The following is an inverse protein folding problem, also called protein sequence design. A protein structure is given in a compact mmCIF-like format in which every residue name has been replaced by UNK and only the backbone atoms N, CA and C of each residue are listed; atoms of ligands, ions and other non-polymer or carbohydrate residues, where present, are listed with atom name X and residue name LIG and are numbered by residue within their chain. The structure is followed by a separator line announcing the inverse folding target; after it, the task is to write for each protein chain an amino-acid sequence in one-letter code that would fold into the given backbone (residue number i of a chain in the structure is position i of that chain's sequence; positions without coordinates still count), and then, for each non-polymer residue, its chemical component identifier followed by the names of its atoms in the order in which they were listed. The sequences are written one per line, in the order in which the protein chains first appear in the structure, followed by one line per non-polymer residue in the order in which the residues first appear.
data_IF_478393209603
#
_entry.id   IF_478393209603
#
_cell.length_a   1.000
_cell.length_b   1.000
_cell.length_c   1.000
_cell.angle_alpha   90.00
_cell.angle_beta   90.00
_cell.angle_gamma   90.00
#
_symmetry.space_group_name_H-M   'P 1'
#
loop_
_entity.id
_entity.type
_entity.pdbx_description
1 polymer ?
#
# COMPACT_ATOMS: atom_id res chain seq x y z
N UNK A 1 -8.97 -20.98 -10.77
CA UNK A 1 -8.00 -22.12 -10.91
C UNK A 1 -6.68 -21.06 -10.81
N UNK A 2 -6.22 -20.71 -8.82
CA UNK A 2 -5.24 -20.16 -8.56
C UNK A 2 -3.85 -20.46 -9.00
N UNK A 3 -3.14 -19.05 -9.82
CA UNK A 3 -1.43 -19.34 -10.06
C UNK A 3 -0.27 -19.18 -8.28
N UNK A 4 0.29 -19.99 -8.31
CA UNK A 4 1.31 -19.35 -7.11
C UNK A 4 2.58 -17.94 -7.86
N UNK A 5 2.69 -17.41 -7.18
CA UNK A 5 3.41 -16.28 -7.61
C UNK A 5 4.06 -15.54 -6.90
N UNK A 6 5.40 -15.04 -7.04
CA UNK A 6 5.98 -14.40 -5.44
C UNK A 6 5.75 -12.70 -5.62
N UNK A 7 5.55 -12.37 -4.60
CA UNK A 7 5.34 -10.95 -4.21
C UNK A 7 6.04 -9.69 -5.15
N UNK A 8 7.16 -10.20 -5.54
CA UNK A 8 8.11 -9.83 -6.51
C UNK A 8 7.60 -9.23 -7.48
N UNK A 9 7.26 -10.27 -8.16
CA UNK A 9 6.71 -10.74 -9.52
C UNK A 9 5.20 -9.84 -10.13
N UNK A 10 4.95 -9.28 -8.96
CA UNK A 10 3.47 -9.35 -9.24
C UNK A 10 3.85 -7.27 -9.33
N UNK A 11 2.72 -7.09 -10.20
CA UNK A 11 3.36 -5.23 -10.41
C UNK A 11 2.66 -4.59 -9.38
N UNK A 12 3.51 -3.45 -9.33
CA UNK A 12 2.72 -2.14 -8.61
C UNK A 12 1.31 -1.72 -9.36
N UNK A 13 0.03 -1.81 -8.33
CA UNK A 13 -0.86 -0.43 -8.34
C UNK A 13 -1.84 -2.41 -8.25
N UNK A 14 -1.28 -3.52 -7.98
CA UNK A 14 -1.81 -4.68 -8.06
C UNK A 14 -2.93 -4.95 -6.71
N UNK A 15 -4.05 -5.41 -6.67
CA UNK A 15 -4.55 -5.18 -5.22
C UNK A 15 -4.92 -7.46 -5.24
N UNK A 16 -4.35 -7.68 -3.82
CA UNK A 16 -4.74 -8.85 -3.58
C UNK A 16 -5.68 -9.11 -2.23
N UNK A 17 -5.91 -10.19 -1.50
CA UNK A 17 -6.31 -10.35 -0.27
C UNK A 17 -5.04 -11.30 0.59
N UNK A 18 -4.63 -10.20 1.38
CA UNK A 18 -3.55 -10.37 2.55
C UNK A 18 -3.84 -11.10 3.84
N UNK A 19 -5.18 -11.45 3.86
CA UNK A 19 -5.62 -12.28 5.09
C UNK A 19 -7.01 -11.09 5.54
N UNK A 20 -6.91 -10.46 6.91
CA UNK A 20 -7.85 -9.67 7.06
C UNK A 20 -8.57 -8.67 6.41
N UNK A 21 -7.22 -7.77 4.69
CA UNK A 21 -7.74 -7.23 4.24
C UNK A 21 -7.07 -7.21 2.93
N UNK A 22 -7.77 -6.54 2.40
CA UNK A 22 -7.11 -6.20 1.00
C UNK A 22 -6.04 -5.46 0.58
N UNK A 23 -5.14 -5.96 0.42
CA UNK A 23 -4.23 -4.71 0.29
C UNK A 23 -3.58 -4.41 -1.46
N UNK A 24 -3.03 -3.01 -1.94
CA UNK A 24 -2.66 -2.96 -2.77
C UNK A 24 -1.01 -2.67 -2.60
N UNK A 25 0.12 -3.14 -3.58
CA UNK A 25 1.24 -3.35 -3.73
C UNK A 25 1.70 -1.64 -4.71
N UNK A 26 2.60 -0.91 -3.58
CA UNK A 26 3.47 0.08 -3.72
C UNK A 26 4.59 0.00 -4.54
N UNK A 27 5.29 -0.63 -4.20
CA UNK A 27 6.93 -0.22 -4.05
C UNK A 27 8.02 -2.12 -3.86
N UNK A 28 8.46 -2.08 -5.16
CA UNK A 28 9.35 -3.64 -4.52
C UNK A 28 10.19 -2.47 -4.63
N UNK A 29 11.31 -2.46 -3.31
CA UNK A 29 12.59 -2.50 -3.18
C UNK A 29 13.93 -3.16 -3.33
N UNK A 30 14.82 -2.36 -4.29
CA UNK A 30 15.81 -2.63 -4.08
C UNK A 30 16.72 -4.02 -2.96
N UNK A 31 16.13 -3.96 -1.84
CA UNK A 31 16.72 -4.37 -0.21
C UNK A 31 15.49 -5.34 -0.32
N UNK A 32 14.92 -6.10 -1.20
CA UNK A 32 14.20 -7.16 -1.19
C UNK A 32 13.08 -6.94 0.12
N UNK A 33 12.31 -5.54 0.16
CA UNK A 33 11.21 -5.18 0.81
C UNK A 33 9.85 -5.41 -0.23
N UNK A 34 8.60 -5.30 -0.20
CA UNK A 34 7.55 -4.62 -0.63
C UNK A 34 6.73 -3.72 -0.09
N UNK A 35 6.56 -2.62 0.01
CA UNK A 35 5.40 -1.68 0.13
C UNK A 35 3.97 -1.91 0.10
N UNK A 36 3.33 -2.25 0.92
CA UNK A 36 1.56 -2.73 0.45
C UNK A 36 1.00 -1.46 1.82
N UNK A 37 -0.05 -1.26 1.15
CA UNK A 37 -1.08 -0.02 1.68
C UNK A 37 -2.45 -0.71 1.53
N UNK A 38 -3.10 -1.11 2.66
CA UNK A 38 -4.72 -0.95 2.13
C UNK A 38 -5.26 -0.81 1.46
N UNK A 39 -6.35 -0.89 0.62
CA UNK A 39 -6.94 -1.34 -0.64
C UNK A 39 -7.57 0.16 -0.27
N UNK A 40 -8.84 0.17 0.70
CA UNK A 40 -9.44 0.34 1.15
C UNK A 40 -9.81 1.11 2.76
N UNK A 41 -10.33 1.95 3.19
CA UNK A 41 -9.91 2.13 4.51
C UNK A 41 -10.51 0.97 5.82
N UNK A 42 -9.94 0.64 6.50
CA UNK A 42 -10.46 -0.64 7.72
C UNK A 42 -11.49 0.34 8.64
N UNK A 43 -11.07 1.59 9.07
CA UNK A 43 -12.28 1.76 10.16
C UNK A 43 -12.08 3.44 9.85
N UNK A 44 -13.16 3.80 10.30
CA UNK A 44 -12.89 5.55 10.94
C UNK A 44 -12.60 5.53 12.20
N UNK A 45 -11.43 6.31 12.44
CA UNK A 45 -10.80 6.06 13.59
C UNK A 45 -10.19 8.12 14.34
N UNK A 46 -10.58 8.20 15.92
CA UNK A 46 -9.35 9.18 16.02
C UNK A 46 -8.02 8.81 15.76
N UNK A 47 -7.36 9.46 15.28
CA UNK A 47 -5.77 9.63 15.55
C UNK A 47 -5.10 9.55 17.30
N UNK A 48 -5.96 10.31 17.87
CA UNK A 48 -5.91 10.18 19.20
C UNK A 48 -7.03 10.39 19.99
N UNK A 49 -6.87 9.93 21.09
CA UNK A 49 -7.99 9.20 22.05
C UNK A 49 -8.54 10.79 22.10
N UNK A 50 -9.38 11.65 23.07
CA UNK A 50 -10.17 12.17 23.80
C UNK A 50 -11.09 11.95 25.15
N UNK A 51 -10.71 12.74 26.18
CA UNK A 51 -9.27 13.84 26.03
C UNK A 51 -8.11 12.99 26.18
N UNK A 52 -6.74 13.68 25.06
CA UNK A 52 -5.74 12.95 25.08
C UNK A 52 -5.16 12.85 26.67
N UNK A 53 -4.82 11.41 26.62
CA UNK A 53 -4.43 11.06 28.45
C UNK A 53 -2.69 11.38 27.72
N UNK A 54 -2.12 11.84 28.24
CA UNK A 54 -0.78 11.65 28.31
C UNK A 54 -0.23 10.31 29.73
N UNK A 55 0.48 9.61 28.79
CA UNK A 55 1.25 8.72 28.97
C UNK A 55 2.35 9.07 30.73
N UNK A 56 2.31 8.08 31.49
CA UNK A 56 3.25 8.95 32.48
C UNK A 56 4.88 8.67 32.12
N UNK A 57 4.94 7.65 31.21
CA UNK A 57 6.17 7.85 30.42
C UNK A 57 6.53 8.98 29.49
N UNK A 58 5.53 9.81 29.27
CA UNK A 58 5.64 10.96 28.48
C UNK A 58 4.49 12.14 28.58
N UNK A 59 4.33 12.65 29.46
CA UNK A 59 3.43 13.26 30.26
C UNK A 59 3.10 14.79 28.99
N UNK A 60 4.39 14.83 28.36
CA UNK A 60 4.49 16.44 27.27
C UNK A 60 4.26 15.65 25.66
N UNK A 61 3.29 14.78 25.92
CA UNK A 61 3.58 14.17 24.61
C UNK A 61 2.30 15.35 23.60
N UNK A 62 2.26 14.91 22.37
CA UNK A 62 1.36 15.65 22.18
C UNK A 62 0.48 14.83 21.22
N UNK A 63 -1.01 14.96 20.81
CA UNK A 63 -2.04 14.47 20.13
C UNK A 63 -1.41 14.11 18.72
N UNK A 64 -0.54 14.49 17.88
CA UNK A 64 -0.30 14.53 16.74
C UNK A 64 0.76 13.73 16.72
N UNK A 65 1.75 13.34 17.82
CA UNK A 65 2.45 12.29 18.06
C UNK A 65 2.51 10.72 17.95
N UNK A 66 2.48 10.49 16.22
CA UNK A 66 2.09 8.49 16.56
C UNK A 66 2.59 8.31 17.49
N UNK A 67 3.93 8.04 17.75
CA UNK A 67 4.43 7.20 18.89
C UNK A 67 3.45 7.12 20.05
N UNK A 68 2.50 8.16 20.47
CA UNK A 68 2.12 8.17 21.42
C UNK A 68 0.71 8.01 21.46
N UNK A 69 0.05 7.75 19.94
CA UNK A 69 -1.48 7.99 19.44
C UNK A 69 -2.09 6.36 19.92
N UNK A 70 -3.26 6.33 20.30
CA UNK A 70 -3.70 5.19 20.44
C UNK A 70 -4.11 4.61 18.85
N UNK A 71 -4.03 4.95 17.64
CA UNK A 71 -3.75 4.39 16.59
C UNK A 71 -3.14 4.00 16.20
N UNK A 72 -1.53 4.19 16.66
CA UNK A 72 -0.28 3.44 16.54
C UNK A 72 -0.52 1.86 17.04
N UNK A 73 -1.26 2.08 18.75
CA UNK A 73 -1.08 1.22 19.71
C UNK A 73 -2.34 0.17 18.77
N UNK A 74 -3.24 0.75 18.71
CA UNK A 74 -4.47 -0.39 17.97
C UNK A 74 -3.60 -1.50 16.85
N UNK A 75 -3.17 -0.57 15.73
CA UNK A 75 -2.28 -1.18 14.48
C UNK A 75 -1.58 -2.11 14.99
N UNK A 76 -0.43 -1.74 15.67
CA UNK A 76 0.49 -2.93 16.15
C UNK A 76 0.26 -3.81 17.25
N UNK A 77 -0.96 -3.90 17.60
CA UNK A 77 -1.40 -5.11 18.20
C UNK A 77 -2.63 -5.75 18.14
N UNK A 78 -4.07 -5.27 18.47
CA UNK A 78 -5.23 -5.75 17.60
C UNK A 78 -5.34 -6.33 16.51
N UNK A 79 -5.00 -4.84 15.57
CA UNK A 79 -5.16 -4.76 14.15
C UNK A 79 -3.84 -6.04 13.42
N UNK A 80 -2.58 -6.09 14.28
CA UNK A 80 -1.38 -6.93 13.76
C UNK A 80 -1.89 -8.37 14.01
N UNK A 81 -2.77 -8.44 15.19
CA UNK A 81 -2.77 -10.02 15.63
C UNK A 81 -3.56 -10.64 14.77
N UNK A 82 -4.86 -9.80 13.90
CA UNK A 82 -6.19 -10.79 12.76
C UNK A 82 -5.42 -10.95 11.70
N UNK A 83 -4.34 -10.67 11.17
CA UNK A 83 -3.38 -11.18 10.58
C UNK A 83 -3.02 -12.89 10.82
N UNK A 84 -2.88 -13.51 11.86
CA UNK A 84 -2.73 -14.51 12.48
C UNK A 84 -3.88 -15.24 12.57
N UNK A 85 -5.38 -14.53 12.78
CA UNK A 85 -6.48 -15.60 12.79
C UNK A 85 -7.01 -15.34 11.25
N UNK A 86 -7.14 -14.82 10.62
CA UNK A 86 -7.49 -14.79 8.96
C UNK A 86 -6.66 -15.76 8.64
N UNK A 87 -7.15 -16.64 7.08
CA UNK A 87 -7.08 -17.10 6.57
C UNK A 87 -6.29 -15.94 5.48
N UNK A 88 -5.06 -16.38 5.18
CA UNK A 88 -4.32 -15.49 3.86
C UNK A 88 -2.61 -15.83 3.96
N UNK A 89 -1.61 -15.10 2.54
CA UNK A 89 -0.66 -15.43 2.70
C UNK A 89 0.10 -14.79 3.63
N UNK A 90 -0.58 -13.64 4.01
CA UNK A 90 0.51 -12.83 5.21
C UNK A 90 0.02 -12.66 6.74
N UNK A 91 1.40 -13.57 7.37
CA UNK A 91 0.88 -13.49 8.77
C UNK A 91 1.40 -12.19 9.39
N UNK A 92 1.44 -12.18 11.02
CA UNK A 92 1.82 -11.37 11.37
C UNK A 92 3.41 -10.93 11.52
N UNK A 93 3.93 -12.45 11.75
CA UNK A 93 5.70 -12.39 11.87
C UNK A 93 5.92 -12.24 10.35
N UNK A 94 5.20 -12.02 9.23
CA UNK A 94 6.05 -11.67 8.06
C UNK A 94 5.89 -10.18 7.65
N UNK A 95 5.71 -9.43 8.42
CA UNK A 95 5.21 -8.26 8.55
C UNK A 95 6.50 -7.46 8.94
N UNK A 96 7.31 -6.96 8.54
CA UNK A 96 8.61 -6.26 8.66
C UNK A 96 8.49 -4.91 9.60
N UNK A 97 9.38 -5.22 10.87
CA UNK A 97 9.54 -3.59 11.74
C UNK A 97 10.68 -3.26 10.79
N UNK A 98 9.71 -1.98 10.78
CA UNK A 98 10.58 -1.03 9.63
C UNK A 98 10.62 0.40 10.15
N UNK A 99 11.51 1.62 10.16
CA UNK A 99 11.77 2.85 10.06
C UNK A 99 10.30 3.54 9.57
N UNK A 100 10.05 4.62 10.42
CA UNK A 100 8.89 5.61 9.83
C UNK A 100 9.02 6.74 10.12
N UNK A 101 9.35 7.60 9.06
CA UNK A 101 9.91 9.11 9.74
C UNK A 101 8.75 10.02 9.82
N UNK A 102 8.61 10.46 11.35
CA UNK A 102 7.33 11.28 11.95
C UNK A 102 8.34 13.12 11.69
N UNK A 103 8.88 13.13 10.32
CA UNK A 103 8.70 14.67 10.13
C UNK A 103 7.44 15.51 9.30
N UNK A 104 7.73 16.61 9.83
CA UNK A 104 6.56 17.07 9.61
C UNK A 104 6.38 17.97 8.25
N UNK A 105 4.94 18.35 7.96
CA UNK A 105 4.73 18.38 6.43
C UNK A 105 5.34 19.61 6.03
N UNK A 106 5.80 20.42 6.92
CA UNK A 106 7.19 21.41 5.99
C UNK A 106 8.19 21.15 5.86
N UNK A 107 8.60 19.74 5.94
CA UNK A 107 10.07 19.36 6.07
C UNK A 107 10.80 19.08 7.07
N UNK A 108 10.40 19.37 8.08
CA UNK A 108 11.12 19.99 9.58
C UNK A 108 11.09 18.50 10.19
N UNK A 109 12.16 18.22 11.30
CA UNK A 109 12.33 16.94 11.81
C UNK A 109 10.92 16.22 12.41
N UNK A 110 9.91 17.43 12.91
CA UNK A 110 8.77 16.40 13.39
C UNK A 110 8.92 15.64 15.11
N UNK A 111 8.79 14.59 14.67
CA UNK A 111 9.13 14.29 15.92
C UNK A 111 10.37 12.68 15.72
N UNK A 112 10.77 13.04 14.55
CA UNK A 112 12.07 12.29 14.49
C UNK A 112 11.43 10.67 13.82
N UNK A 113 11.80 9.83 14.00
CA UNK A 113 11.55 8.15 13.35
C UNK A 113 11.51 7.13 14.38
N UNK A 114 10.73 6.83 13.72
CA UNK A 114 9.85 5.43 14.52
C UNK A 114 9.75 3.78 14.06
N UNK A 115 10.12 3.46 15.04
CA UNK A 115 10.31 1.39 14.42
C UNK A 115 8.89 1.07 15.02
N UNK A 116 7.70 0.39 13.48
CA UNK A 116 6.62 -0.32 13.95
C UNK A 116 6.40 -0.98 12.98
N UNK A 117 5.54 -2.01 12.73
CA UNK A 117 5.33 -3.15 12.08
C UNK A 117 4.55 -2.14 10.76
N UNK A 118 3.49 -1.81 11.70
CA UNK A 118 2.08 -1.04 10.98
C UNK A 118 2.59 0.26 11.10
N UNK A 119 1.92 1.28 10.01
CA UNK A 119 2.18 2.51 10.38
C UNK A 119 0.58 3.28 8.99
N UNK A 120 0.97 4.06 9.34
CA UNK A 120 0.02 5.17 8.03
C UNK A 120 1.56 5.83 7.03
N UNK A 121 0.87 5.74 5.55
CA UNK A 121 1.63 6.57 4.63
C UNK A 121 2.61 7.78 5.16
N UNK A 122 3.58 8.64 5.01
CA UNK A 122 4.09 9.78 5.58
C UNK A 122 3.47 10.61 4.30
N UNK A 123 3.47 11.79 4.14
CA UNK A 123 2.98 12.82 2.88
C UNK A 123 3.85 12.70 2.00
N UNK A 124 5.00 12.90 1.88
CA UNK A 124 6.40 12.46 1.13
C UNK A 124 5.64 11.20 0.30
N UNK A 125 5.66 10.13 1.20
CA UNK A 125 4.90 8.93 0.18
C UNK A 125 4.08 9.13 -0.51
N UNK A 126 3.00 9.57 0.21
CA UNK A 126 1.47 9.73 -0.23
C UNK A 126 1.73 10.74 -2.00
N UNK A 127 2.31 11.76 -1.90
CA UNK A 127 3.23 12.54 -3.18
C UNK A 127 3.34 11.96 -4.00
N UNK A 128 4.44 10.56 -3.72
CA UNK A 128 5.43 10.12 -4.51
C UNK A 128 4.38 8.88 -5.37
N UNK A 129 3.24 8.62 -4.57
CA UNK A 129 2.62 7.59 -5.10
C UNK A 129 1.48 7.60 -5.88
N UNK A 130 1.10 9.11 -5.38
CA UNK A 130 -0.04 9.81 -5.87
C UNK A 130 0.06 9.96 -7.25
N UNK A 131 1.09 10.61 -7.57
CA UNK A 131 1.82 10.83 -8.63
C UNK A 131 1.67 10.06 -9.85
N UNK A 132 1.57 8.42 -9.39
CA UNK A 132 1.30 7.32 -10.32
C UNK A 132 0.21 6.37 -10.24
N UNK A 133 -1.34 7.10 -9.93
CA UNK A 133 -2.42 6.67 -9.53
C UNK A 133 -2.75 5.38 -8.51
N UNK A 134 -1.40 5.57 -8.11
CA UNK A 134 -1.67 4.36 -6.97
C UNK A 134 -2.57 4.49 -5.66
N UNK A 135 -3.15 5.91 -5.47
CA UNK A 135 -3.55 5.90 -4.15
C UNK A 135 -5.33 6.33 -3.87
N UNK A 136 -5.95 6.74 -5.42
CA UNK A 136 -7.20 6.90 -5.32
C UNK A 136 -8.18 6.40 -4.60
N UNK A 137 -8.59 7.21 -3.41
CA UNK A 137 -9.85 6.90 -2.56
C UNK A 137 -10.96 7.50 -2.47
N UNK A 138 -12.10 7.23 -2.97
CA UNK A 138 -13.35 8.46 -2.53
C UNK A 138 -13.47 7.80 -0.87
N UNK A 139 -12.58 8.44 -0.25
CA UNK A 139 -12.91 8.81 1.18
C UNK A 139 -11.46 9.66 2.15
N UNK A 140 -11.90 10.19 3.20
CA UNK A 140 -10.76 11.13 4.01
C UNK A 140 -9.75 9.49 4.92
N UNK A 141 -8.88 10.04 4.38
CA UNK A 141 -7.79 8.94 5.50
C UNK A 141 -6.29 9.72 5.79
N UNK A 142 -6.15 9.20 7.30
CA UNK A 142 -4.79 9.79 7.79
C UNK A 142 -3.48 9.43 7.32
N UNK A 143 -2.96 9.75 7.33
CA UNK A 143 -1.69 10.09 6.91
C UNK A 143 -0.66 10.31 8.49
N UNK A 144 0.51 9.39 8.69
CA UNK A 144 1.07 9.93 10.14
C UNK A 144 2.20 10.65 10.31
N UNK A 145 2.29 12.18 9.28
CA UNK A 145 2.39 13.14 9.50
C UNK A 145 2.03 13.89 10.11
N UNK A 146 2.85 14.76 11.28
CA UNK A 146 2.07 15.79 11.86
C UNK A 146 2.40 17.08 11.35
N UNK A 147 1.18 17.92 11.32
CA UNK A 147 1.43 19.43 11.27
C UNK A 147 2.04 20.55 11.94
N UNK A 148 2.87 21.14 11.42
CA UNK A 148 4.00 21.84 12.15
C UNK A 148 3.14 22.87 12.92
N UNK A 149 3.44 23.22 14.09
CA UNK A 149 3.10 24.94 14.80
C UNK A 149 1.66 24.09 15.62
N UNK A 150 0.97 23.16 15.03
CA UNK A 150 -0.09 22.64 15.89
C UNK A 150 0.13 21.42 16.74
N UNK A 151 0.28 21.35 17.34
CA UNK A 151 0.82 19.63 18.48
C UNK A 151 -0.70 18.91 18.18
N UNK A 152 -1.97 19.10 17.85
CA UNK A 152 -3.23 18.49 18.22
C UNK A 152 -3.83 18.31 16.60
N UNK A 153 -2.96 18.84 15.52
CA UNK A 153 -3.30 18.40 14.13
C UNK A 153 -2.67 17.64 13.39
N UNK A 154 -3.05 16.28 12.70
CA UNK A 154 -2.50 15.43 11.58
C UNK A 154 -2.72 15.61 10.41
N UNK A 155 -2.05 15.10 9.40
CA UNK A 155 -2.20 15.20 7.75
C UNK A 155 -3.21 14.16 7.88
N UNK A 156 -3.89 14.54 6.54
CA UNK A 156 -5.29 14.04 6.20
C UNK A 156 -4.99 14.19 4.38
N UNK A 157 -5.45 12.84 3.69
CA UNK A 157 -5.99 12.93 2.59
C UNK A 157 -7.44 13.00 2.01
N UNK A 158 -7.85 14.08 1.34
CA UNK A 158 -9.28 14.03 1.39
C UNK A 158 -9.85 13.55 -0.17
N UNK A 159 -11.10 12.90 -0.05
CA UNK A 159 -11.90 12.45 -1.87
C UNK A 159 -11.09 13.18 -2.97
N UNK A 160 -10.75 14.41 -2.78
CA UNK A 160 -10.39 14.86 -4.01
C UNK A 160 -8.71 14.74 -4.58
N UNK A 161 -7.83 13.89 -3.13
CA UNK A 161 -6.79 13.68 -3.34
C UNK A 161 -6.20 15.17 -2.75
N UNK A 162 -6.38 15.92 -2.31
CA UNK A 162 -5.65 17.38 -1.56
C UNK A 162 -5.94 16.85 -0.62
N UNK A 163 -4.37 17.39 0.23
CA UNK A 163 -3.86 17.33 1.38
C UNK A 163 -3.91 18.36 2.44
N UNK A 164 -4.88 18.00 2.80
CA UNK A 164 -5.66 18.57 4.47
C UNK A 164 -5.18 18.22 5.47
N UNK A 165 -5.17 19.18 6.38
CA UNK A 165 -5.48 18.80 7.69
C UNK A 165 -6.36 18.98 9.05
N UNK A 166 -6.63 18.02 10.37
CA UNK A 166 -7.51 17.87 11.05
C UNK A 166 -7.22 17.65 12.22
N UNK A 167 -8.13 18.01 13.12
CA UNK A 167 -7.70 17.33 14.99
C UNK A 167 -7.39 15.93 14.52
N UNK A 168 -6.33 15.83 15.55
CA UNK A 168 -6.12 14.72 16.02
C UNK A 168 -7.53 13.75 16.90
N UNK A 169 -8.09 14.29 17.54
CA UNK A 169 -9.40 13.80 17.81
C UNK A 169 -10.79 13.84 17.32
N UNK A 170 -10.57 14.18 15.34
CA UNK A 170 -11.62 13.78 14.82
C UNK A 170 -11.97 12.42 14.52
N UNK A 171 -12.53 11.38 14.63
CA UNK A 171 -13.07 10.42 14.56
C UNK A 171 -13.76 9.67 13.15
N UNK A 172 -13.91 10.41 12.65
CA UNK A 172 -14.39 10.36 11.04
C UNK A 172 -13.76 10.57 9.82
N UNK A 173 -12.26 10.24 9.83
CA UNK A 173 -11.26 9.91 9.12
C UNK A 173 -10.75 8.47 9.52
N UNK A 174 -10.68 8.06 8.07
CA UNK A 174 -10.38 6.73 7.61
C UNK A 174 -9.08 6.11 8.07
N UNK A 175 -9.00 4.83 8.20
CA UNK A 175 -8.01 4.76 8.27
C UNK A 175 -7.32 3.75 7.77
N UNK A 176 -6.03 4.04 6.35
CA UNK A 176 -5.35 3.42 5.40
C UNK A 176 -3.58 2.36 6.18
N UNK A 177 -3.56 1.25 6.76
CA UNK A 177 -2.93 1.01 6.91
C UNK A 177 -1.41 1.06 5.97
N UNK A 178 -0.30 0.62 6.48
CA UNK A 178 0.65 0.43 5.51
C UNK A 178 1.70 -0.31 5.83
N UNK A 179 2.62 -1.17 5.11
CA UNK A 179 3.98 -1.66 5.94
C UNK A 179 4.39 -2.53 4.80
N UNK A 180 6.02 -2.91 5.26
CA UNK A 180 6.34 -3.71 4.12
C UNK A 180 6.53 -5.00 4.85
N UNK A 181 6.97 -6.38 3.39
CA UNK A 181 6.97 -7.43 3.93
C UNK A 181 8.17 -7.81 2.87
N UNK A 182 8.59 -8.84 3.23
CA UNK A 182 9.45 -9.95 2.57
C UNK A 182 9.00 -9.97 0.82
N UNK A 183 9.95 -9.49 -0.26
CA UNK A 183 9.35 -9.67 -1.32
C UNK A 183 9.15 -10.87 -2.35
N UNK A 184 9.47 -11.65 -1.30
CA UNK A 184 9.76 -13.09 -1.52
C UNK A 184 9.05 -13.98 -1.36
N UNK A 185 7.75 -13.90 -0.47
CA UNK A 185 6.38 -14.49 -0.04
C UNK A 185 5.65 -15.20 -1.56
N UNK A 186 5.58 -16.12 -1.32
CA UNK A 186 4.59 -16.71 -2.32
C UNK A 186 3.02 -16.32 -2.19
N UNK A 187 2.35 -16.09 -3.28
CA UNK A 187 1.17 -15.58 -2.80
C UNK A 187 0.48 -16.72 -4.30
N UNK A 188 -1.09 -17.24 -3.40
CA UNK A 188 -1.69 -17.77 -4.28
C UNK A 188 -3.23 -17.12 -4.66
N UNK A 189 -2.83 -16.47 -6.30
CA UNK A 189 -3.12 -15.40 -6.64
C UNK A 189 -4.57 -15.88 -7.51
N UNK A 190 -5.92 -15.57 -7.60
CA UNK A 190 -6.88 -15.82 -8.94
C UNK A 190 -6.25 -15.15 -10.57
N UNK A 191 -5.87 -16.02 -11.67
CA UNK A 191 -5.07 -15.35 -12.73
C UNK A 191 -5.78 -14.00 -13.30
N UNK A 192 -6.82 -13.70 -13.03
CA UNK A 192 -7.97 -12.40 -13.14
C UNK A 192 -7.26 -11.52 -12.27
N UNK A 193 -7.09 -11.54 -11.25
CA UNK A 193 -6.72 -10.42 -10.61
C UNK A 193 -5.16 -9.91 -9.99
N UNK A 194 -4.70 -10.36 -11.02
CA UNK A 194 -3.27 -10.14 -10.95
C UNK A 194 -2.40 -10.10 -11.99
N UNK A 195 -2.32 -9.11 -12.34
CA UNK A 195 -1.12 -8.36 -13.85
C UNK A 195 0.53 -8.79 -13.15
N UNK A 196 0.76 -9.77 -13.76
CA UNK A 196 2.13 -10.31 -13.41
C UNK A 196 3.15 -9.53 -14.36
N UNK A 197 3.98 -8.79 -13.79
CA UNK A 197 5.01 -8.20 -14.07
C UNK A 197 5.67 -9.08 -16.11
N UNK A 198 5.61 -8.93 -16.42
CA UNK A 198 6.21 -9.19 -17.92
C UNK A 198 7.41 -9.91 -17.87
N UNK A 199 8.76 -9.68 -16.63
CA UNK A 199 9.52 -10.98 -16.07
C UNK A 199 8.65 -11.81 -15.75
N UNK A 200 7.94 -11.98 -14.95
CA UNK A 200 7.10 -13.30 -14.44
C UNK A 200 6.38 -14.05 -15.20
N UNK A 201 5.51 -13.56 -16.12
CA UNK A 201 5.00 -14.03 -17.23
C UNK A 201 6.14 -14.83 -17.99
N UNK A 202 6.79 -14.08 -18.74
CA UNK A 202 8.11 -14.70 -19.25
C UNK A 202 8.50 -15.90 -18.88
N UNK A 203 9.28 -15.85 -17.32
CA UNK A 203 9.69 -16.89 -16.90
C UNK A 203 8.65 -18.02 -16.67
N UNK A 204 7.65 -18.18 -17.01
CA UNK A 204 6.59 -19.53 -17.01
C UNK A 204 6.78 -20.02 -18.08
N UNK A 205 6.72 -19.65 -19.18
CA UNK A 205 7.40 -20.40 -20.62
C UNK A 205 8.81 -20.55 -20.94
N UNK A 206 8.75 -22.01 -21.50
CA UNK A 206 9.64 -22.36 -22.23
C UNK A 206 10.33 -21.22 -23.22
N UNK A 207 11.65 -21.16 -23.46
CA UNK A 207 12.29 -20.13 -24.68
C UNK A 207 11.88 -20.77 -25.84
N UNK A 208 10.91 -22.27 -26.01
CA UNK A 208 10.22 -22.58 -26.98
C UNK A 208 8.73 -22.43 -27.38
N UNK A 209 8.53 -22.29 -25.84
CA UNK A 209 6.84 -21.78 -25.68
C UNK A 209 7.00 -20.51 -26.31
N UNK A 210 7.63 -19.42 -25.93
CA UNK A 210 7.64 -18.00 -26.38
C UNK A 210 7.92 -18.21 -28.08
N UNK A 211 8.89 -18.79 -28.66
CA UNK A 211 9.20 -19.23 -29.85
C UNK A 211 7.67 -19.10 -30.88
N UNK A 212 7.19 -20.70 -30.29
CA UNK A 212 6.25 -20.76 -30.94
C UNK A 212 4.79 -20.01 -30.50
N UNK A 213 4.79 -19.07 -29.69
CA UNK A 213 3.43 -18.12 -29.49
C UNK A 213 3.99 -17.06 -30.54
N UNK A 214 5.26 -16.47 -30.46
CA UNK A 214 5.59 -15.39 -31.55
C UNK A 214 5.29 -15.75 -33.11
N UNK A 215 5.72 -16.76 -33.82
CA UNK A 215 5.47 -17.64 -34.82
C UNK A 215 3.85 -17.66 -34.78
N UNK A 216 3.21 -17.82 -33.73
CA UNK A 216 1.73 -18.12 -34.30
C UNK A 216 0.73 -16.40 -34.43
N UNK A 217 1.32 -15.70 -34.03
CA UNK A 217 1.11 -14.12 -33.58
C UNK A 217 1.46 -13.51 -35.12
N UNK A 218 2.51 -13.65 -35.46
CA UNK A 218 3.03 -13.63 -36.62
C UNK A 218 2.24 -14.42 -38.20
N UNK A 219 2.23 -14.95 -37.75
CA UNK A 219 1.18 -16.17 -38.96
C UNK A 219 -0.34 -15.46 -38.85
N UNK A 220 -0.50 -14.94 -37.46
CA UNK A 220 -2.34 -14.67 -37.45
C UNK A 220 -2.04 -12.98 -38.21
N UNK A 221 -1.20 -11.97 -38.00
CA UNK A 221 -1.05 -11.03 -38.28
C UNK A 221 -0.22 -10.67 -40.03
N UNK A 222 -0.63 -12.25 -40.21
CA UNK A 222 -0.10 -11.83 -41.70
C UNK A 222 -1.47 -11.99 -42.99
N UNK A 223 -2.67 -12.96 -41.92
CA UNK A 223 -3.98 -13.51 -42.42
C UNK A 223 -4.74 -12.13 -42.54
N UNK A 224 -4.95 -10.98 -41.77
CA UNK A 224 -5.16 -10.08 -41.89
C UNK A 224 -4.82 -8.77 -42.92
N UNK A 225 -3.95 -9.21 -43.98
CA UNK A 225 -3.37 -8.26 -44.82
C UNK A 225 -3.63 -8.37 -46.42
N UNK A 226 -4.30 -9.60 -46.67
CA UNK A 226 -4.48 -9.85 -48.02
C UNK A 226 -5.98 -9.41 -48.79
N UNK A 227 -7.02 -8.80 -48.14
CA UNK A 227 -7.94 -8.54 -48.55
C UNK A 227 -8.19 -7.01 -48.88
N UNK A 228 -7.93 -6.12 -49.26
CA UNK A 228 -7.67 -5.00 -50.24
C UNK A 228 -7.07 -4.26 -51.19
N UNK A 229 -7.18 -5.17 -52.50
CA UNK A 229 -6.92 -4.85 -53.67
C UNK A 229 -7.37 -5.81 -54.78
N UNK A 230 -8.48 -5.74 -55.37
CA UNK A 230 -9.50 -5.57 -56.98
C UNK A 230 -10.53 -4.48 -56.93
N UNK A 231 -10.48 -3.82 -57.86
CA UNK A 231 -11.29 -3.64 -58.92
C UNK A 231 -12.03 -2.61 -58.65
N UNK A 232 -11.82 -1.29 -59.52
CA UNK A 232 -12.73 -0.65 -60.45
C UNK A 232 -12.12 -0.36 -61.23
N UNK A 233 -11.93 -0.20 -62.69
CA UNK A 233 -12.10 0.34 -63.93
C UNK A 233 -13.38 0.81 -64.31
#
# INVERSE_FOLDING_TARGET
MTVRAKLKDIAPGTVFNAGPIDVRVLEHFTDGRTLLIADTCIADRHFADQPFKTRPEKPAANPNDWRFSNLNRELNTEFLSTFDQAEGPIRSKDILTADWSLADHEGGEGYGTIQAKIALLTQAMYEKYADQDLLELDDWWWLITPYAGYANYARYVSTDGSLRYYSAYYGNIGVRPAFFVESGITLSVEPDQVELSTSALLAEFTSKQLVEEVLRRIAEGQEDGDDDEEDDF
#
